data_IF_795975883789
#
_entry.id   IF_795975883789
#
_cell.length_a   1.000
_cell.length_b   1.000
_cell.length_c   1.000
_cell.angle_alpha   90.00
_cell.angle_beta   90.00
_cell.angle_gamma   90.00
#
_symmetry.space_group_name_H-M   'P 1'
#
loop_
_entity.id
_entity.type
_entity.pdbx_description
1 polymer ?
#
# COMPACT_ATOMS: atom_id res chain seq x y z
N UNK A 1 -13.44 -8.52 -24.75
CA UNK A 1 -14.07 -7.62 -24.05
C UNK A 1 -13.47 -7.05 -22.58
N UNK A 2 -12.91 -6.21 -22.06
CA UNK A 2 -11.66 -6.52 -21.15
C UNK A 2 -12.78 -5.76 -19.90
N UNK A 3 -13.44 -6.71 -19.14
CA UNK A 3 -14.50 -6.52 -17.96
C UNK A 3 -14.20 -5.59 -17.09
N UNK A 4 -14.34 -4.02 -17.22
CA UNK A 4 -14.28 -3.13 -16.53
C UNK A 4 -14.71 -3.46 -14.69
N UNK A 5 -13.69 -3.90 -13.70
CA UNK A 5 -14.58 -3.96 -12.55
C UNK A 5 -14.94 -3.10 -12.04
N UNK A 6 -15.70 -3.04 -11.19
CA UNK A 6 -17.26 -2.08 -10.89
C UNK A 6 -15.93 -2.15 -9.07
N UNK A 7 -15.31 -0.80 -9.04
CA UNK A 7 -15.34 0.17 -7.56
C UNK A 7 -15.92 -0.11 -6.81
N UNK A 8 -16.51 -0.52 -5.58
CA UNK A 8 -17.15 -0.96 -4.60
C UNK A 8 -16.17 -0.12 -3.44
N UNK A 9 -17.62 0.28 -3.20
CA UNK A 9 -16.98 2.16 -2.04
C UNK A 9 -16.85 1.59 -0.90
N UNK A 10 -16.17 2.48 -0.22
CA UNK A 10 -16.52 2.90 1.40
C UNK A 10 -15.39 1.78 2.61
N UNK A 11 -14.70 2.66 3.56
CA UNK A 11 -14.89 4.08 4.23
C UNK A 11 -13.85 3.92 4.73
N UNK A 12 -12.79 5.49 4.62
CA UNK A 12 -11.83 5.94 5.39
C UNK A 12 -10.44 5.83 4.74
N UNK A 13 -9.95 7.35 5.16
CA UNK A 13 -8.88 7.97 4.18
C UNK A 13 -9.12 8.24 2.46
N UNK A 14 -8.84 9.52 2.04
CA UNK A 14 -8.81 10.43 0.72
C UNK A 14 -8.22 9.61 -0.57
N UNK A 15 -7.99 8.57 -0.42
CA UNK A 15 -7.39 7.18 -1.58
C UNK A 15 -8.11 7.26 -2.47
N UNK A 16 -9.67 7.11 -2.91
CA UNK A 16 -10.86 6.28 -3.37
C UNK A 16 -10.65 6.32 -5.13
N UNK A 17 -10.04 7.52 -5.47
CA UNK A 17 -9.92 7.75 -6.99
C UNK A 17 -8.69 7.28 -7.68
N UNK A 18 -7.74 6.21 -6.92
CA UNK A 18 -6.64 5.53 -7.05
C UNK A 18 -6.76 4.11 -7.40
N UNK A 19 -7.09 3.73 -8.64
CA UNK A 19 -6.77 2.15 -8.90
C UNK A 19 -5.80 1.53 -7.80
N UNK A 20 -6.57 0.36 -7.02
CA UNK A 20 -5.80 -0.77 -6.23
C UNK A 20 -4.46 -0.89 -7.05
N UNK A 21 -4.11 -1.28 -7.91
CA UNK A 21 -3.08 -1.83 -8.58
C UNK A 21 -1.73 -0.40 -9.05
N UNK A 22 -2.44 1.00 -9.23
CA UNK A 22 -1.80 2.10 -9.35
C UNK A 22 -1.18 2.03 -7.37
N UNK A 23 -2.26 2.35 -6.80
CA UNK A 23 -1.87 2.01 -5.49
C UNK A 23 -0.66 1.24 -4.83
N UNK A 24 -0.48 0.30 -5.22
CA UNK A 24 0.18 -1.07 -5.32
C UNK A 24 1.57 -0.78 -5.49
N UNK A 25 1.55 -0.12 -7.02
CA UNK A 25 2.58 0.34 -7.44
C UNK A 25 3.41 1.48 -6.61
N UNK A 26 2.66 2.46 -6.30
CA UNK A 26 3.28 3.21 -5.25
C UNK A 26 3.59 3.00 -3.93
N UNK A 27 3.12 2.05 -3.42
CA UNK A 27 3.41 1.32 -2.07
C UNK A 27 4.72 0.66 -2.21
N UNK A 28 4.82 -0.24 -3.34
CA UNK A 28 5.92 -0.94 -3.37
C UNK A 28 7.15 -0.01 -3.98
N UNK A 29 7.12 1.08 -4.62
CA UNK A 29 8.12 1.97 -4.55
C UNK A 29 8.59 3.25 -3.82
N UNK A 30 7.34 3.04 -2.98
CA UNK A 30 7.96 4.35 -1.59
C UNK A 30 8.71 3.19 -0.66
N UNK A 31 7.76 2.43 -0.40
CA UNK A 31 8.74 0.62 0.37
C UNK A 31 10.35 0.71 -0.21
N UNK A 32 10.47 0.31 -1.58
CA UNK A 32 11.93 0.17 -1.86
C UNK A 32 12.92 1.34 -1.82
N UNK A 33 12.01 2.84 -1.78
CA UNK A 33 13.13 4.35 -1.28
C UNK A 33 13.38 3.90 0.28
N UNK A 34 12.71 3.62 1.05
CA UNK A 34 12.72 3.63 2.77
C UNK A 34 13.55 2.56 3.00
N UNK A 35 13.52 1.26 2.43
CA UNK A 35 14.78 0.34 2.58
C UNK A 35 16.00 0.65 2.20
N UNK A 36 16.03 1.29 0.80
CA UNK A 36 17.24 2.16 0.92
C UNK A 36 17.68 3.07 1.21
N UNK A 37 16.82 3.55 2.54
CA UNK A 37 17.24 4.83 3.67
C UNK A 37 17.10 3.88 4.84
N UNK A 38 17.43 2.59 5.04
CA UNK A 38 17.66 1.85 5.79
C UNK A 38 16.77 1.46 7.04
N UNK A 39 15.26 1.66 6.19
CA UNK A 39 14.06 0.66 6.79
C UNK A 39 13.54 -0.79 6.62
N UNK A 40 13.40 -1.56 7.67
CA UNK A 40 12.66 -2.51 7.27
C UNK A 40 11.34 -2.75 7.06
N UNK A 41 10.97 -3.42 5.79
CA UNK A 41 9.56 -4.66 5.57
C UNK A 41 9.58 -5.04 6.78
N UNK A 42 8.40 -5.33 7.40
CA UNK A 42 7.85 -6.16 8.56
C UNK A 42 6.85 -6.74 7.72
N UNK A 43 5.65 -6.39 7.15
CA UNK A 43 4.67 -7.25 6.68
C UNK A 43 4.35 -6.87 5.21
N UNK A 44 3.66 -7.23 4.45
CA UNK A 44 3.16 -6.79 3.28
C UNK A 44 1.64 -7.40 3.48
N UNK A 45 0.62 -6.56 3.35
CA UNK A 45 -0.75 -6.21 3.52
C UNK A 45 -1.81 -6.39 1.85
N UNK A 46 -1.52 -7.71 1.51
CA UNK A 46 -2.26 -7.45 0.44
C UNK A 46 -3.60 -7.84 0.16
N UNK A 47 -4.79 -7.24 0.55
CA UNK A 47 -6.40 -7.84 0.55
C UNK A 47 -6.79 -7.36 -0.58
N UNK A 48 -6.85 -7.39 -1.44
CA UNK A 48 -7.67 -7.22 -2.54
C UNK A 48 -9.41 -7.34 -2.50
N UNK A 49 -9.74 -8.00 -2.04
CA UNK A 49 -10.90 -8.20 -1.48
C UNK A 49 -11.54 -7.23 -0.52
N UNK A 50 -9.96 -6.61 0.45
CA UNK A 50 -10.91 -5.25 1.10
C UNK A 50 -10.44 -3.96 0.14
N UNK A 51 -9.65 -4.03 -1.00
CA UNK A 51 -9.22 -2.66 -1.91
C UNK A 51 -7.78 -2.04 -1.30
N UNK A 52 -7.30 -3.24 -0.27
CA UNK A 52 -6.18 -2.81 0.29
C UNK A 52 -4.83 -3.50 -0.14
N UNK A 53 -3.98 -1.88 -0.42
CA UNK A 53 -2.17 -2.59 -0.41
C UNK A 53 -1.41 -2.16 0.36
N UNK A 54 -0.60 -2.40 1.52
CA UNK A 54 -0.39 -1.82 2.41
C UNK A 54 1.06 -2.57 3.07
N UNK A 55 2.55 -1.94 3.44
CA UNK A 55 3.60 -2.24 4.01
C UNK A 55 3.54 -2.17 5.15
N UNK A 56 3.42 -2.20 5.99
CA UNK A 56 4.32 -2.40 7.73
C UNK A 56 5.55 -2.54 7.47
N UNK A 57 6.36 -1.10 7.82
CA UNK A 57 7.51 -1.03 8.39
C UNK A 57 7.98 -0.51 9.46
N UNK A 58 9.30 -0.87 9.55
CA UNK A 58 10.07 0.28 10.85
C UNK A 58 11.39 0.76 10.10
N UNK A 59 12.03 1.70 11.06
CA UNK A 59 12.57 2.56 10.85
C UNK A 59 14.14 1.97 11.58
N UNK A 60 15.09 2.18 11.38
CA UNK A 60 16.59 2.21 11.68
C UNK A 60 16.38 2.42 13.21
N UNK A 61 15.37 3.27 14.28
CA UNK A 61 15.34 3.66 15.22
C UNK A 61 14.23 2.71 15.88
N UNK A 62 13.85 2.11 14.92
CA UNK A 62 12.71 0.68 15.52
C UNK A 62 11.07 1.10 15.75
N UNK A 63 11.01 2.70 14.87
CA UNK A 63 9.33 3.05 15.05
C UNK A 63 8.89 2.56 13.67
N UNK A 64 7.54 1.37 13.93
CA UNK A 64 7.03 1.32 13.23
C UNK A 64 5.44 2.09 12.47
N UNK A 65 5.66 1.89 10.76
CA UNK A 65 4.70 2.70 10.61
C UNK A 65 4.20 1.75 9.00
N UNK A 66 2.74 2.29 8.56
CA UNK A 66 2.29 1.97 7.61
C UNK A 66 2.01 2.65 6.40
N UNK A 67 2.58 2.09 5.13
CA UNK A 67 2.76 2.96 3.52
C UNK A 67 1.06 2.53 3.04
N UNK A 68 0.71 3.06 2.66
CA UNK A 68 -0.72 2.40 1.82
C UNK A 68 -1.08 3.83 0.33
#
# INVERSE_FOLDING_TARGET
MLRRARAKACRGSGSCDVPLDVRTQRVKAAAERLVKAGATVLRIKDEPDMGLYAAAMQDPEGNEFDVV
#
